data_IF_420742866849
#
_entry.id   IF_420742866849
#
_cell.length_a   1.000
_cell.length_b   1.000
_cell.length_c   1.000
_cell.angle_alpha   90.00
_cell.angle_beta   90.00
_cell.angle_gamma   90.00
#
_symmetry.space_group_name_H-M   'P 1'
#
loop_
_entity.id
_entity.type
_entity.pdbx_description
1 polymer ?
#
# COMPACT_ATOMS: atom_id res chain seq x y z
N UNK A 1 58.38 3.11 37.75
CA UNK A 1 57.36 2.72 37.88
C UNK A 1 56.55 2.54 36.18
N UNK A 2 56.50 1.66 35.77
CA UNK A 2 55.61 1.25 34.69
C UNK A 2 54.74 0.43 35.14
N UNK A 3 53.62 1.05 35.59
CA UNK A 3 52.58 0.60 35.70
C UNK A 3 52.06 -0.92 34.63
N UNK A 4 52.69 -1.85 34.83
CA UNK A 4 51.47 -2.87 34.16
C UNK A 4 50.07 -2.27 33.22
N UNK A 5 50.48 -1.81 31.58
CA UNK A 5 49.31 -0.92 31.23
C UNK A 5 48.85 -2.18 30.50
N UNK A 6 47.76 -2.66 31.30
CA UNK A 6 46.65 -3.41 30.76
C UNK A 6 45.59 -2.05 30.47
N UNK A 7 45.31 -3.12 29.76
CA UNK A 7 44.25 -2.11 28.10
C UNK A 7 43.19 -2.20 28.46
N UNK A 8 42.24 -1.22 28.97
CA UNK A 8 40.98 -1.16 29.43
C UNK A 8 40.38 -0.82 28.23
N UNK A 9 40.28 -1.94 27.62
CA UNK A 9 39.43 -2.22 26.32
C UNK A 9 38.03 -1.67 26.47
N UNK A 10 38.27 -0.52 25.57
CA UNK A 10 36.54 0.87 25.26
C UNK A 10 36.60 0.04 24.54
N UNK A 11 36.53 -0.37 23.18
CA UNK A 11 36.57 -0.46 21.98
C UNK A 11 37.28 -1.28 21.08
N UNK A 12 37.12 -2.24 20.00
CA UNK A 12 38.11 -2.54 19.08
C UNK A 12 37.32 -2.86 18.18
N UNK A 13 37.97 -2.98 16.73
CA UNK A 13 37.90 -3.29 15.29
C UNK A 13 38.77 -3.91 14.36
N UNK A 14 37.97 -4.98 13.91
CA UNK A 14 38.91 -5.61 13.22
C UNK A 14 38.02 -6.09 11.30
N UNK A 15 38.92 -5.64 10.23
CA UNK A 15 38.26 -6.41 9.11
C UNK A 15 38.66 -8.25 9.06
N UNK A 16 37.78 -8.87 9.85
CA UNK A 16 37.94 -10.22 9.96
C UNK A 16 38.31 -10.96 7.98
N UNK A 17 39.47 -10.52 7.88
CA UNK A 17 40.38 -11.87 6.86
C UNK A 17 39.47 -11.86 5.35
N UNK A 18 38.38 -11.60 4.83
CA UNK A 18 37.50 -11.72 3.57
C UNK A 18 38.02 -10.52 2.81
N UNK A 19 38.68 -10.18 3.02
CA UNK A 19 39.38 -8.63 1.62
C UNK A 19 40.61 -9.70 0.84
N UNK A 20 40.25 -9.55 -0.34
CA UNK A 20 41.36 -10.58 -1.37
C UNK A 20 42.49 -9.82 -1.56
N UNK A 21 42.38 -8.26 -0.84
CA UNK A 21 43.42 -6.94 -0.78
C UNK A 21 44.33 -7.04 0.26
N UNK A 22 44.91 -8.26 1.26
CA UNK A 22 45.78 -7.93 1.69
C UNK A 22 45.58 -6.98 3.15
N UNK A 23 45.02 -6.10 3.44
CA UNK A 23 44.92 -5.29 4.66
C UNK A 23 44.59 -5.48 5.09
N UNK A 24 44.92 -5.82 7.05
CA UNK A 24 44.15 -5.79 8.16
C UNK A 24 43.79 -4.81 8.77
N UNK A 25 42.68 -4.21 9.11
CA UNK A 25 42.65 -2.65 10.28
C UNK A 25 42.39 -2.91 11.29
N UNK A 26 43.35 -2.83 12.11
CA UNK A 26 42.66 -2.90 13.52
C UNK A 26 42.24 -1.27 14.38
N UNK A 27 41.30 -1.02 14.60
CA UNK A 27 41.15 0.36 15.60
C UNK A 27 40.44 -0.01 17.08
N UNK A 28 40.89 0.64 17.82
CA UNK A 28 41.15 0.44 19.61
C UNK A 28 40.69 1.91 20.51
N UNK A 29 40.41 2.17 20.56
CA UNK A 29 39.97 3.16 21.78
C UNK A 29 40.67 2.84 23.31
N UNK A 30 41.47 3.63 24.03
CA UNK A 30 42.33 3.28 24.70
C UNK A 30 42.82 5.04 25.54
N UNK A 31 42.61 4.76 26.90
CA UNK A 31 42.95 5.78 27.64
C UNK A 31 44.62 6.46 27.21
N UNK A 32 44.95 8.08 27.63
CA UNK A 32 46.23 8.05 26.85
C UNK A 32 47.14 7.62 27.78
N UNK A 33 48.14 7.07 27.21
CA UNK A 33 49.07 6.01 28.04
C UNK A 33 50.67 5.59 26.84
N UNK A 34 51.37 4.86 27.37
CA UNK A 34 51.93 4.17 26.52
C UNK A 34 52.06 2.63 26.42
N UNK A 35 51.82 2.47 25.08
CA UNK A 35 51.45 0.93 24.28
C UNK A 35 52.44 0.50 23.62
N UNK A 36 52.34 -1.07 23.66
CA UNK A 36 53.51 -2.29 23.11
C UNK A 36 52.32 -2.74 22.15
N UNK A 37 53.08 -2.64 20.41
CA UNK A 37 52.83 -3.68 19.79
C UNK A 37 53.61 -4.89 19.57
N UNK A 38 53.32 -6.07 19.23
CA UNK A 38 54.29 -6.62 18.88
C UNK A 38 53.71 -7.27 17.60
N UNK A 39 54.31 -7.42 16.24
CA UNK A 39 53.94 -8.38 15.53
C UNK A 39 54.47 -9.57 15.18
N UNK A 40 53.19 -10.49 15.42
CA UNK A 40 54.16 -12.21 15.34
C UNK A 40 53.63 -12.86 14.54
N UNK A 41 54.25 -13.79 13.50
CA UNK A 41 53.52 -14.61 12.28
C UNK A 41 52.87 -15.77 13.24
N UNK A 42 51.81 -16.19 12.40
CA UNK A 42 50.76 -16.64 12.95
C UNK A 42 51.04 -18.36 12.66
N UNK A 43 51.42 -18.22 11.73
CA UNK A 43 51.95 -19.66 10.97
C UNK A 43 53.21 -19.51 10.14
N UNK A 44 54.67 -20.18 10.13
CA UNK A 44 55.23 -20.05 9.24
C UNK A 44 56.38 -18.61 9.60
N UNK A 45 57.00 -18.33 8.44
CA UNK A 45 57.53 -17.10 7.90
C UNK A 45 57.68 -16.76 6.29
N UNK A 46 57.83 -15.43 6.17
CA UNK A 46 57.89 -15.08 4.26
C UNK A 46 59.01 -13.97 4.49
N UNK A 47 59.84 -14.19 3.70
CA UNK A 47 61.09 -13.43 3.87
C UNK A 47 60.73 -12.49 2.58
N UNK A 48 59.86 -12.88 1.60
CA UNK A 48 59.73 -11.73 0.55
C UNK A 48 58.44 -11.14 0.32
N UNK A 49 57.48 -11.42 1.06
CA UNK A 49 56.73 -10.14 1.28
C UNK A 49 56.82 -9.85 2.20
N UNK A 50 57.29 -8.56 2.58
CA UNK A 50 56.99 -8.15 3.64
C UNK A 50 55.84 -7.27 4.09
N UNK A 51 55.48 -7.19 5.39
CA UNK A 51 54.52 -6.25 5.69
C UNK A 51 54.81 -4.70 6.28
N UNK A 52 53.53 -4.31 5.87
CA UNK A 52 53.92 -2.78 6.22
C UNK A 52 53.00 -2.51 7.65
N UNK A 53 53.21 -2.02 8.67
CA UNK A 53 52.18 -1.40 9.67
C UNK A 53 51.93 -0.01 10.07
N UNK A 54 51.15 0.50 9.60
CA UNK A 54 50.73 1.80 9.99
C UNK A 54 49.84 2.18 11.10
N UNK A 55 50.03 2.77 11.51
CA UNK A 55 49.70 3.85 12.62
C UNK A 55 49.22 4.66 12.45
N UNK A 56 47.69 5.26 12.80
CA UNK A 56 47.13 6.78 12.90
C UNK A 56 46.11 6.07 14.42
N UNK A 57 46.57 7.52 14.61
CA UNK A 57 45.51 7.94 16.22
C UNK A 57 45.26 9.11 16.03
N UNK A 58 44.04 9.50 16.36
CA UNK A 58 43.25 10.27 16.77
C UNK A 58 42.99 10.19 18.00
N UNK A 59 42.52 11.78 18.73
CA UNK A 59 42.95 11.96 20.01
C UNK A 59 40.78 12.87 20.17
N UNK A 60 40.58 12.73 18.98
CA UNK A 60 38.67 12.59 18.88
C UNK A 60 38.57 12.10 18.41
N UNK A 61 37.13 11.77 18.92
CA UNK A 61 36.04 10.38 18.08
C UNK A 61 34.41 10.86 18.14
N UNK A 62 33.83 10.52 17.74
CA UNK A 62 32.55 10.86 17.81
C UNK A 62 31.93 9.54 19.07
N UNK A 63 30.98 9.54 19.40
CA UNK A 63 30.02 8.73 20.12
C UNK A 63 29.73 7.50 20.17
N UNK A 64 29.44 7.26 18.14
CA UNK A 64 29.14 6.07 17.99
C UNK A 64 30.31 4.57 17.90
N UNK A 65 31.55 5.31 18.12
CA UNK A 65 32.82 4.77 17.90
C UNK A 65 32.93 3.21 18.93
N UNK A 66 33.07 2.01 18.62
CA UNK A 66 33.43 1.33 17.45
C UNK A 66 32.47 0.83 16.44
N UNK A 67 32.50 1.45 15.22
CA UNK A 67 31.77 1.08 14.39
C UNK A 67 32.83 1.07 12.72
N UNK A 68 33.91 0.84 12.89
CA UNK A 68 34.75 0.37 11.64
C UNK A 68 34.71 -0.31 11.13
N UNK A 69 33.95 -1.48 11.16
CA UNK A 69 33.83 -2.95 11.06
C UNK A 69 32.12 -3.10 10.68
N UNK A 70 31.88 -4.27 9.30
CA UNK A 70 30.87 -4.17 9.48
C UNK A 70 30.01 -5.46 11.12
N UNK A 71 30.92 -5.69 11.77
CA UNK A 71 30.80 -6.82 12.59
C UNK A 71 30.14 -5.71 13.94
N UNK A 72 31.10 -4.97 13.70
CA UNK A 72 30.78 -3.78 15.14
C UNK A 72 29.73 -2.58 14.66
N UNK A 73 29.33 -2.37 13.23
CA UNK A 73 27.96 -1.44 12.53
C UNK A 73 27.55 -0.78 14.02
N UNK A 74 26.80 0.37 13.70
CA UNK A 74 25.88 0.85 14.63
C UNK A 74 24.56 0.64 14.03
N UNK A 75 24.20 -0.27 14.86
CA UNK A 75 22.57 -0.62 14.22
C UNK A 75 21.31 0.20 14.83
N UNK A 76 20.33 0.88 13.89
CA UNK A 76 19.75 1.43 13.65
C UNK A 76 17.90 1.08 13.95
N UNK A 77 17.27 1.39 14.60
CA UNK A 77 15.68 0.57 14.49
C UNK A 77 14.59 1.34 13.32
N UNK A 78 14.62 0.93 12.25
CA UNK A 78 13.55 1.36 11.25
C UNK A 78 14.42 2.52 10.50
N UNK A 79 13.85 3.26 9.85
CA UNK A 79 14.92 4.07 9.02
C UNK A 79 14.91 5.51 9.58
N UNK A 80 16.39 5.63 10.18
CA UNK A 80 16.90 6.77 10.87
C UNK A 80 16.17 8.37 9.82
N UNK A 81 15.69 9.34 10.66
CA UNK A 81 15.70 10.81 9.89
C UNK A 81 17.04 11.15 9.69
N UNK A 82 18.00 11.25 10.10
CA UNK A 82 19.59 11.74 10.16
C UNK A 82 20.18 10.85 10.68
N UNK A 83 21.24 10.69 10.17
CA UNK A 83 22.91 10.36 10.78
C UNK A 83 23.75 11.41 10.81
N UNK A 84 24.17 11.84 12.04
CA UNK A 84 25.47 12.52 12.01
C UNK A 84 26.63 11.96 12.69
N UNK A 85 27.55 12.08 12.25
CA UNK A 85 29.11 11.18 12.72
C UNK A 85 30.21 11.92 12.25
N UNK A 86 31.55 11.30 12.35
CA UNK A 86 32.53 12.31 12.19
C UNK A 86 34.06 11.65 11.46
N UNK A 87 34.17 11.56 10.48
CA UNK A 87 35.81 10.48 9.78
C UNK A 87 37.12 11.46 10.51
N UNK A 88 37.42 10.71 11.70
CA UNK A 88 38.31 10.96 12.78
C UNK A 88 39.79 10.70 11.79
N UNK A 89 39.90 9.74 11.07
CA UNK A 89 41.13 9.89 10.23
C UNK A 89 40.84 9.28 9.20
N UNK A 90 42.14 8.77 8.16
CA UNK A 90 42.18 8.38 7.10
C UNK A 90 41.92 6.87 7.04
N UNK A 91 41.67 6.21 8.11
CA UNK A 91 41.56 5.10 8.20
C UNK A 91 40.39 4.84 9.15
N UNK A 92 39.96 6.02 9.46
CA UNK A 92 38.27 5.41 9.82
C UNK A 92 36.94 5.15 9.12
N UNK A 93 36.12 4.52 9.28
CA UNK A 93 35.29 3.86 8.52
C UNK A 93 33.79 3.53 9.07
N UNK A 94 33.03 4.50 9.29
CA UNK A 94 31.34 4.07 10.26
C UNK A 94 30.83 2.87 9.21
N UNK A 95 30.86 2.10 9.95
CA UNK A 95 29.58 1.30 9.41
C UNK A 95 28.02 1.31 9.96
N UNK A 96 27.12 1.48 9.30
CA UNK A 96 25.83 1.47 10.13
C UNK A 96 25.29 0.72 9.99
N UNK A 97 23.94 0.00 10.12
CA UNK A 97 23.40 -0.83 10.09
C UNK A 97 21.44 0.01 10.49
N UNK A 98 20.60 -0.31 9.19
CA UNK A 98 19.21 0.54 9.37
C UNK A 98 17.85 -0.48 8.69
N UNK A 99 16.64 -0.75 8.96
CA UNK A 99 15.89 -1.59 9.00
C UNK A 99 14.66 -0.80 8.23
N UNK A 100 14.04 -1.27 7.23
CA UNK A 100 13.12 -0.42 6.64
C UNK A 100 12.18 -1.79 6.80
N UNK A 101 10.94 -1.61 7.34
CA UNK A 101 10.12 -2.13 7.84
C UNK A 101 9.13 -2.59 7.11
N UNK A 102 8.71 -2.32 6.04
CA UNK A 102 7.84 -2.54 4.84
C UNK A 102 8.58 -1.86 3.58
N UNK A 103 8.24 -2.04 2.31
CA UNK A 103 8.44 -1.64 1.09
C UNK A 103 7.85 0.06 1.12
N UNK A 104 9.32 0.84 0.76
CA UNK A 104 9.07 2.29 1.20
C UNK A 104 10.37 3.01 0.14
N UNK A 105 9.51 3.91 -0.46
CA UNK A 105 10.18 4.93 -1.59
C UNK A 105 11.56 6.09 -0.53
N UNK A 106 12.81 5.69 -0.73
CA UNK A 106 13.35 6.68 0.56
C UNK A 106 14.02 7.61 -0.44
N UNK A 107 14.01 8.55 0.03
CA UNK A 107 14.68 10.03 -0.97
C UNK A 107 15.93 10.09 0.29
N UNK A 108 17.12 10.27 0.25
CA UNK A 108 18.17 10.41 0.92
C UNK A 108 18.91 11.30 0.20
N UNK A 109 19.82 12.57 1.79
CA UNK A 109 21.14 13.16 1.14
C UNK A 109 22.34 12.67 2.15
N UNK A 110 23.54 13.05 1.02
CA UNK A 110 25.03 12.61 1.94
C UNK A 110 25.37 13.95 1.77
N UNK A 111 26.09 14.88 3.34
CA UNK A 111 26.35 16.03 3.16
C UNK A 111 27.19 15.84 3.68
N UNK A 112 28.44 16.66 3.73
CA UNK A 112 29.48 17.09 4.54
C UNK A 112 30.19 18.58 4.30
N UNK A 113 29.99 18.85 5.66
CA UNK A 113 30.38 20.30 5.13
C UNK A 113 31.86 20.56 5.51
N UNK A 114 32.75 19.49 5.78
CA UNK A 114 33.84 19.72 5.79
C UNK A 114 35.21 20.50 4.84
N UNK A 115 35.60 21.46 5.32
CA UNK A 115 36.97 21.93 4.41
C UNK A 115 38.02 20.65 4.61
N UNK A 116 38.42 20.02 5.34
CA UNK A 116 39.82 19.48 5.85
C UNK A 116 39.33 17.52 5.54
N UNK A 117 38.03 17.29 4.53
CA UNK A 117 37.58 15.98 4.90
C UNK A 117 37.00 15.68 3.16
N UNK A 118 37.34 14.72 2.87
CA UNK A 118 36.24 14.42 1.13
C UNK A 118 36.35 12.92 1.56
N UNK A 119 34.21 12.89 1.81
CA UNK A 119 34.02 11.42 2.15
C UNK A 119 33.26 10.88 1.26
N UNK A 120 32.35 9.58 1.01
CA UNK A 120 32.11 8.84 0.30
C UNK A 120 31.05 8.11 1.22
N UNK A 121 30.07 7.92 0.41
CA UNK A 121 28.67 6.54 1.24
C UNK A 121 28.89 5.79 0.25
N UNK A 122 28.51 4.29 0.53
CA UNK A 122 28.15 3.55 -0.25
C UNK A 122 27.11 2.23 0.67
N UNK A 123 25.74 2.04 -0.07
CA UNK A 123 24.85 1.90 0.62
C UNK A 123 24.83 0.40 -0.22
N UNK A 124 24.51 -0.56 0.83
CA UNK A 124 24.42 -2.26 0.23
C UNK A 124 23.31 -2.57 1.14
N UNK A 125 22.77 -3.80 0.22
CA UNK A 125 21.48 -4.56 0.73
C UNK A 125 22.31 -5.38 1.97
N UNK A 126 21.27 -5.96 2.23
CA UNK A 126 21.23 -7.15 3.40
C UNK A 126 22.73 -8.42 3.49
N UNK A 127 22.77 -8.37 1.90
CA UNK A 127 24.16 -9.15 1.36
C UNK A 127 25.07 -8.81 0.97
N UNK A 128 25.28 -7.55 1.57
CA UNK A 128 26.76 -6.58 1.06
C UNK A 128 26.75 -6.55 -0.52
N UNK A 129 25.48 -6.77 -1.31
CA UNK A 129 25.46 -5.87 -2.31
C UNK A 129 25.60 -4.73 -2.72
N UNK A 130 26.18 -3.89 -3.29
CA UNK A 130 26.18 -2.32 -3.47
C UNK A 130 25.38 -2.46 -4.12
N UNK A 131 24.50 -0.88 -3.52
CA UNK A 131 23.33 -0.51 -4.10
C UNK A 131 23.47 1.08 -4.44
N UNK A 132 25.02 1.00 -4.16
CA UNK A 132 25.09 2.85 -5.13
C UNK A 132 26.27 3.26 -4.47
N UNK A 133 26.72 4.29 -4.41
CA UNK A 133 28.18 5.15 -4.21
C UNK A 133 28.20 6.36 -4.05
N UNK A 134 27.83 7.06 -3.39
CA UNK A 134 27.36 8.47 -3.41
C UNK A 134 28.93 8.90 -2.78
N UNK A 135 29.39 10.29 -4.07
CA UNK A 135 29.91 11.43 -3.24
C UNK A 135 29.57 12.62 -2.07
N UNK A 136 30.05 13.15 -1.44
CA UNK A 136 29.58 14.35 -0.25
C UNK A 136 28.69 15.37 -1.59
N UNK A 137 27.45 15.97 -1.01
CA UNK A 137 26.72 16.77 -1.54
C UNK A 137 25.61 15.97 -2.73
N UNK A 138 25.58 14.56 -3.10
CA UNK A 138 24.63 13.63 -3.76
C UNK A 138 23.32 13.40 -3.14
N UNK A 139 22.70 13.24 -3.82
CA UNK A 139 21.45 12.38 -3.08
C UNK A 139 21.05 10.46 -3.74
N UNK A 140 20.52 10.52 -2.95
CA UNK A 140 19.44 9.48 -4.01
C UNK A 140 18.12 9.18 -3.11
N UNK A 141 17.65 8.13 -4.89
CA UNK A 141 16.35 8.13 -4.35
C UNK A 141 16.04 6.63 -5.04
N UNK A 142 15.11 5.91 -4.19
CA UNK A 142 14.73 4.76 -4.60
C UNK A 142 13.85 3.85 -3.68
N UNK A 143 13.05 2.74 -4.34
CA UNK A 143 12.02 1.40 -3.48
C UNK A 143 13.35 0.56 -2.66
N UNK A 144 13.13 0.86 -1.59
CA UNK A 144 13.69 -0.41 -0.43
C UNK A 144 12.51 -1.71 -0.21
N UNK A 145 13.48 -2.44 -0.38
CA UNK A 145 12.20 -3.93 -0.14
C UNK A 145 12.02 -3.93 1.56
N UNK A 146 11.58 -4.20 2.33
CA UNK A 146 11.25 -5.07 3.64
C UNK A 146 12.69 -5.43 3.80
N UNK A 147 13.41 -5.27 4.88
CA UNK A 147 14.75 -5.73 5.36
C UNK A 147 16.19 -4.91 6.07
N UNK A 148 17.14 -5.59 5.84
CA UNK A 148 17.97 -4.72 6.50
C UNK A 148 19.12 -3.88 4.97
N UNK A 149 19.49 -2.85 5.30
CA UNK A 149 20.36 -2.02 4.61
C UNK A 149 21.87 -1.54 5.50
N UNK A 150 23.03 -1.60 4.90
CA UNK A 150 24.10 -1.12 5.42
C UNK A 150 24.72 0.30 4.63
N UNK A 151 24.83 0.99 5.37
CA UNK A 151 25.72 2.56 5.12
C UNK A 151 27.33 1.71 5.22
N UNK A 152 28.03 2.63 4.40
CA UNK A 152 29.58 2.61 4.42
C UNK A 152 29.70 3.89 4.38
N UNK A 153 30.53 4.43 5.24
CA UNK A 153 31.13 5.71 4.71
C UNK A 153 32.61 6.07 5.33
N UNK A 154 33.15 6.10 4.55
CA UNK A 154 35.33 6.64 4.77
C UNK A 154 35.51 7.67 3.55
N UNK A 155 37.03 7.81 4.52
CA UNK A 155 37.39 9.27 3.73
C UNK A 155 37.91 8.56 2.09
N UNK A 156 37.48 9.72 1.02
CA UNK A 156 38.45 9.81 -0.33
C UNK A 156 39.34 10.73 0.20
N UNK A 157 39.94 11.43 0.85
CA UNK A 157 41.00 12.18 0.99
C UNK A 157 40.30 13.21 2.40
N UNK A 158 42.15 13.25 2.94
CA UNK A 158 41.59 13.66 4.87
C UNK A 158 40.44 13.62 5.22
N UNK A 159 40.32 13.73 6.75
CA UNK A 159 39.41 13.85 7.54
C UNK A 159 39.58 14.60 8.49
N UNK A 160 38.78 14.72 9.18
CA UNK A 160 37.82 16.39 10.31
C UNK A 160 37.39 15.15 11.44
N UNK A 161 37.80 15.33 11.85
CA UNK A 161 37.50 14.90 13.81
C UNK A 161 36.31 15.73 14.53
N UNK A 162 35.83 17.13 13.97
CA UNK A 162 35.32 18.02 14.62
C UNK A 162 33.91 18.21 13.75
N UNK A 163 33.62 18.12 12.43
CA UNK A 163 33.03 18.55 11.50
C UNK A 163 31.96 17.35 11.00
N UNK A 164 30.76 16.80 11.28
CA UNK A 164 30.34 15.96 11.19
C UNK A 164 29.86 15.60 9.73
N UNK A 165 29.86 14.59 9.24
CA UNK A 165 28.70 14.29 7.92
C UNK A 165 27.52 14.12 8.34
N UNK A 166 26.44 14.05 7.51
CA UNK A 166 25.18 14.63 7.37
C UNK A 166 24.89 13.27 6.59
N UNK A 167 23.75 12.89 6.98
CA UNK A 167 22.72 11.35 5.81
C UNK A 167 21.53 12.17 6.72
N UNK A 168 21.00 12.29 5.50
CA UNK A 168 19.14 12.72 5.79
C UNK A 168 18.58 11.48 5.43
N UNK A 169 17.17 10.58 5.34
CA UNK A 169 16.18 10.06 4.94
C UNK A 169 15.10 10.68 5.00
N UNK A 170 14.60 10.85 3.66
CA UNK A 170 12.84 11.05 3.73
C UNK A 170 12.44 10.04 3.30
N UNK A 171 11.62 9.05 4.21
CA UNK A 171 11.11 7.98 3.69
C UNK A 171 9.24 8.59 2.98
N UNK A 172 8.85 7.81 1.65
CA UNK A 172 7.76 8.55 1.21
C UNK A 172 6.60 7.60 0.75
N UNK A 173 5.48 7.44 0.59
CA UNK A 173 4.90 6.51 0.14
C UNK A 173 4.68 6.64 -1.65
N UNK A 174 3.99 6.21 -2.28
CA UNK A 174 3.46 6.89 -3.44
C UNK A 174 2.79 5.88 -4.49
N UNK A 175 2.31 5.17 -5.45
CA UNK A 175 2.31 4.75 -6.79
C UNK A 175 1.86 3.40 -6.32
N UNK A 176 3.61 2.80 -5.96
CA UNK A 176 4.44 1.51 -5.70
C UNK A 176 4.39 1.11 -4.33
N UNK A 177 4.02 1.80 -3.50
CA UNK A 177 3.86 1.62 -2.31
C UNK A 177 2.37 1.01 -1.41
N UNK A 178 1.26 1.01 -2.52
CA UNK A 178 0.12 1.07 -2.43
C UNK A 178 -0.46 0.23 -1.06
N UNK A 179 -1.17 0.29 -0.43
CA UNK A 179 -2.19 -0.74 0.27
C UNK A 179 -3.18 -1.56 -0.63
N UNK A 180 -3.54 -2.80 -0.99
CA UNK A 180 -4.38 -3.64 -1.65
C UNK A 180 -5.54 -4.00 -0.60
N UNK A 181 -6.76 -3.14 -0.92
CA UNK A 181 -8.42 -3.39 -0.26
C UNK A 181 -9.59 -3.67 -0.98
N UNK A 182 -10.17 -4.16 -0.55
CA UNK A 182 -11.86 -4.62 -1.13
C UNK A 182 -12.81 -4.87 0.13
N UNK A 183 -13.56 -4.67 -0.48
CA UNK A 183 -15.17 -4.75 0.47
C UNK A 183 -15.06 -2.85 1.42
N UNK A 184 -15.92 -3.40 2.41
CA UNK A 184 -15.74 -1.99 3.02
C UNK A 184 -14.26 -2.54 4.66
N UNK A 185 -13.98 -0.99 4.57
CA UNK A 185 -12.31 -0.80 5.29
C UNK A 185 -12.59 0.62 5.81
N UNK A 186 -11.94 0.59 6.50
CA UNK A 186 -10.88 1.82 7.21
C UNK A 186 -9.54 1.71 7.18
N UNK A 187 -8.99 2.91 6.65
CA UNK A 187 -7.66 3.07 6.70
C UNK A 187 -7.09 4.51 7.47
N UNK A 188 -6.20 3.64 8.34
CA UNK A 188 -5.58 5.38 8.83
C UNK A 188 -3.98 5.55 9.22
N UNK A 189 -3.80 6.56 8.59
CA UNK A 189 -2.74 6.24 7.90
C UNK A 189 -2.20 8.06 8.04
N UNK A 190 -0.49 8.60 8.00
CA UNK A 190 -0.18 9.68 7.68
C UNK A 190 0.48 10.58 6.56
N UNK A 191 0.07 11.41 6.58
CA UNK A 191 1.11 11.91 4.64
C UNK A 191 1.89 12.90 5.73
N UNK A 192 3.51 12.47 5.96
CA UNK A 192 4.42 12.90 6.72
C UNK A 192 5.12 13.78 5.84
N UNK A 193 5.21 13.82 4.78
CA UNK A 193 6.72 15.31 4.16
C UNK A 193 5.57 15.67 3.07
N UNK A 194 6.36 16.11 1.88
CA UNK A 194 5.59 17.01 0.86
C UNK A 194 6.33 16.20 -0.46
N UNK A 195 7.09 14.90 -0.41
CA UNK A 195 6.74 13.41 -1.32
C UNK A 195 5.72 12.73 -1.26
N UNK A 196 5.01 12.71 0.30
CA UNK A 196 4.29 11.49 -0.11
C UNK A 196 2.60 11.92 -0.34
N UNK A 197 2.55 10.19 -0.58
CA UNK A 197 1.43 10.34 -1.46
C UNK A 197 0.66 8.88 -0.78
N UNK A 198 -0.58 8.27 -0.11
CA UNK A 198 -0.66 7.01 0.30
C UNK A 198 -1.81 6.68 -0.79
N UNK A 199 -1.47 5.72 -1.14
CA UNK A 199 -2.09 4.91 -2.66
C UNK A 199 -2.88 3.54 -2.16
N UNK A 200 -4.10 3.78 -2.42
CA UNK A 200 -4.85 2.52 -2.53
C UNK A 200 -5.55 1.79 -3.75
N UNK A 201 -4.79 0.55 -3.88
CA UNK A 201 -5.66 -0.56 -4.78
C UNK A 201 -7.26 -0.82 -4.62
N UNK A 202 -7.63 -0.69 -4.60
CA UNK A 202 -9.33 -1.06 -4.42
C UNK A 202 -9.67 -1.88 -5.53
N UNK A 203 -10.26 -3.32 -5.36
CA UNK A 203 -11.26 -4.20 -5.93
C UNK A 203 -12.29 -4.60 -5.51
N UNK A 204 -13.17 -4.83 -7.11
CA UNK A 204 -14.43 -5.18 -6.31
C UNK A 204 -14.43 -6.53 -7.56
N UNK A 205 -15.88 -7.54 -7.43
CA UNK A 205 -15.89 -8.80 -8.61
C UNK A 205 -16.96 -8.08 -8.91
N UNK A 206 -18.15 -7.43 -8.37
CA UNK A 206 -19.24 -7.08 -8.94
C UNK A 206 -19.05 -5.44 -8.75
N UNK A 207 -20.11 -4.62 -9.36
CA UNK A 207 -20.62 -3.61 -9.58
C UNK A 207 -20.79 -2.92 -8.60
N UNK A 208 -20.37 -2.48 -7.69
CA UNK A 208 -20.42 -1.31 -6.60
C UNK A 208 -20.64 -0.23 -6.29
N UNK A 209 -21.46 0.04 -5.47
CA UNK A 209 -21.63 1.84 -4.65
C UNK A 209 -20.68 1.75 -3.47
N UNK A 210 -19.44 2.24 -3.64
CA UNK A 210 -18.86 3.22 -2.43
C UNK A 210 -19.13 4.14 -2.10
N UNK A 211 -19.09 4.61 -0.69
CA UNK A 211 -19.45 5.69 0.14
C UNK A 211 -18.01 5.93 0.77
N UNK A 212 -17.13 6.71 0.56
CA UNK A 212 -16.32 8.02 0.83
C UNK A 212 -16.34 8.51 1.68
N UNK A 213 -15.16 8.94 3.07
CA UNK A 213 -15.51 9.79 3.86
C UNK A 213 -13.82 9.63 3.86
N UNK A 214 -13.28 10.62 4.05
CA UNK A 214 -11.93 11.38 4.50
C UNK A 214 -11.97 12.17 5.69
N UNK A 215 -11.63 11.69 7.04
CA UNK A 215 -11.14 12.88 8.04
C UNK A 215 -10.06 13.11 8.53
N UNK A 216 -9.27 14.14 8.96
CA UNK A 216 -7.89 14.20 9.71
C UNK A 216 -7.91 15.18 10.76
N UNK A 217 -8.02 14.50 11.74
CA UNK A 217 -8.13 15.60 13.02
C UNK A 217 -7.30 16.32 13.32
N UNK A 218 -5.89 16.62 12.23
CA UNK A 218 -4.99 18.46 12.91
C UNK A 218 -6.24 18.99 11.69
N UNK A 219 -6.83 20.26 12.23
CA UNK A 219 -7.68 21.34 11.43
C UNK A 219 -6.56 22.02 10.57
N UNK A 220 -5.12 22.11 10.87
CA UNK A 220 -4.38 23.07 10.40
C UNK A 220 -3.94 22.52 9.02
N UNK A 221 -3.84 20.96 8.46
CA UNK A 221 -3.80 20.37 7.29
C UNK A 221 -5.00 19.90 6.71
N UNK A 222 -4.91 19.76 5.22
CA UNK A 222 -5.87 19.77 4.63
C UNK A 222 -5.48 18.73 3.65
N UNK A 223 -6.57 17.74 3.35
CA UNK A 223 -6.02 16.64 2.34
C UNK A 223 -7.49 16.12 1.61
N UNK A 224 -7.03 15.45 0.30
CA UNK A 224 -7.99 15.23 -0.67
C UNK A 224 -8.01 13.57 -0.99
N UNK A 225 -9.06 13.06 -1.51
CA UNK A 225 -8.98 11.94 -2.09
C UNK A 225 -9.33 11.62 -3.55
N UNK A 226 -7.99 11.49 -4.33
CA UNK A 226 -8.72 11.17 -5.73
C UNK A 226 -8.73 9.70 -6.07
N UNK A 227 -9.99 10.14 -6.83
CA UNK A 227 -10.32 8.47 -7.27
C UNK A 227 -10.03 8.67 -8.81
N UNK A 228 -8.92 7.31 -9.42
CA UNK A 228 -8.77 7.31 -10.18
C UNK A 228 -8.80 5.67 -10.93
N UNK A 229 -8.89 5.89 -12.35
CA UNK A 229 -8.46 4.31 -13.12
C UNK A 229 -8.45 4.47 -14.06
N UNK A 230 -7.96 3.61 -14.60
CA UNK A 230 -7.06 3.21 -16.03
C UNK A 230 -7.67 3.74 -17.45
N UNK A 231 -7.33 4.78 -17.95
CA UNK A 231 -8.44 4.83 -19.16
C UNK A 231 -7.38 3.14 -20.33
N UNK A 232 -8.36 3.20 -21.67
CA UNK A 232 -7.65 2.68 -22.42
C UNK A 232 -6.43 2.43 -23.18
N UNK A 233 -5.22 3.44 -22.65
CA UNK A 233 -4.08 3.42 -22.74
C UNK A 233 -3.29 3.30 -21.40
N UNK A 234 -3.77 2.64 -20.21
CA UNK A 234 -3.84 1.94 -19.34
C UNK A 234 -3.02 2.78 -18.32
N UNK A 235 -2.97 4.44 -18.53
CA UNK A 235 -2.85 5.69 -17.38
C UNK A 235 -3.88 6.16 -16.67
N UNK A 236 -3.37 6.40 -15.80
CA UNK A 236 -4.63 6.35 -14.22
C UNK A 236 -4.88 7.72 -14.59
N UNK A 237 -6.27 8.21 -14.51
CA UNK A 237 -7.01 9.12 -14.80
C UNK A 237 -7.87 9.81 -13.76
N UNK A 238 -7.73 10.68 -13.43
CA UNK A 238 -8.45 11.69 -12.00
C UNK A 238 -9.85 11.43 -12.04
N UNK A 239 -11.03 10.34 -11.67
CA UNK A 239 -12.59 10.59 -12.17
C UNK A 239 -12.97 11.16 -11.16
N UNK A 240 -12.63 11.20 -9.91
CA UNK A 240 -13.23 11.78 -9.20
C UNK A 240 -12.25 12.81 -8.12
N UNK A 241 -12.79 13.76 -7.53
CA UNK A 241 -12.40 14.01 -5.47
C UNK A 241 -12.79 14.09 -4.90
N UNK A 242 -12.19 14.09 -3.85
CA UNK A 242 -13.44 14.09 -2.32
C UNK A 242 -12.49 14.98 -1.14
N UNK A 243 -12.80 16.02 -0.85
CA UNK A 243 -11.79 16.75 0.05
C UNK A 243 -12.33 16.28 1.57
N UNK A 244 -11.47 16.18 2.43
CA UNK A 244 -12.05 16.32 3.78
C UNK A 244 -12.88 16.69 4.43
N UNK A 245 -13.50 15.80 4.89
CA UNK A 245 -14.95 16.52 5.91
C UNK A 245 -15.72 16.19 5.03
N UNK A 246 -16.23 15.56 3.20
CA UNK A 246 -16.99 15.43 2.50
C UNK A 246 -17.23 14.39 2.48
N UNK A 247 -18.59 13.96 2.16
CA UNK A 247 -19.14 12.73 2.11
C UNK A 247 -19.29 12.73 0.63
N UNK A 248 -18.95 10.98 -0.31
CA UNK A 248 -19.35 11.23 -1.28
C UNK A 248 -19.56 9.49 -2.03
N UNK A 249 -20.64 9.51 -2.50
CA UNK A 249 -21.01 7.76 -3.18
C UNK A 249 -20.49 7.93 -4.59
N UNK A 250 -19.30 7.11 -4.85
CA UNK A 250 -19.61 6.59 -6.69
C UNK A 250 -19.76 4.87 -6.65
N UNK A 251 -19.76 5.01 -7.91
CA UNK A 251 -20.13 4.02 -8.61
C UNK A 251 -18.74 3.27 -9.18
N UNK A 252 -18.64 2.09 -9.29
CA UNK A 252 -17.60 1.23 -9.74
C UNK A 252 -18.33 0.27 -10.22
N UNK A 253 -17.39 -0.08 -10.94
CA UNK A 253 -17.90 -1.24 -12.15
C UNK A 253 -16.85 -2.66 -11.44
N UNK A 254 -17.30 -3.69 -11.83
CA UNK A 254 -16.51 -4.49 -11.91
C UNK A 254 -14.78 -4.63 -11.58
N UNK A 255 -13.81 -4.54 -11.14
CA UNK A 255 -12.38 -4.35 -11.60
C UNK A 255 -11.70 -3.71 -10.57
N UNK A 256 -10.33 -3.34 -10.99
CA UNK A 256 -9.58 -2.12 -9.81
C UNK A 256 -9.50 -0.79 -10.41
N UNK A 257 -10.04 -0.36 -8.92
CA UNK A 257 -9.97 1.50 -8.69
C UNK A 257 -8.55 1.79 -8.33
N UNK A 258 -8.09 3.08 -7.57
CA UNK A 258 -7.29 3.63 -7.12
C UNK A 258 -7.48 4.76 -6.83
N UNK A 259 -7.26 4.53 -5.39
CA UNK A 259 -7.03 6.08 -4.53
C UNK A 259 -6.07 6.49 -4.27
N UNK A 260 -5.76 7.93 -4.51
CA UNK A 260 -4.81 8.54 -3.91
C UNK A 260 -5.28 9.80 -2.89
N UNK A 261 -4.93 9.31 -1.74
CA UNK A 261 -4.85 10.62 -0.33
C UNK A 261 -3.64 11.37 -0.52
N UNK A 262 -4.05 12.35 -0.42
CA UNK A 262 -3.10 13.75 -1.08
C UNK A 262 -3.28 14.77 0.00
N UNK A 263 -1.73 15.37 0.09
CA UNK A 263 -2.40 16.93 1.12
C UNK A 263 -2.34 18.09 -0.12
N UNK A 264 -3.51 18.81 0.41
CA UNK A 264 -3.91 20.18 -0.30
C UNK A 264 -3.02 21.20 0.62
N UNK A 265 -2.53 20.99 1.79
CA UNK A 265 -1.74 22.05 2.53
C UNK A 265 -1.41 21.22 3.64
N UNK A 266 -0.30 21.38 3.82
CA UNK A 266 0.99 21.13 4.76
C UNK A 266 0.88 19.83 5.28
N UNK A 267 1.32 19.38 6.26
CA UNK A 267 1.80 17.52 6.34
C UNK A 267 1.60 17.42 7.77
N UNK A 268 1.15 16.63 8.40
CA UNK A 268 1.60 16.56 9.92
C UNK A 268 2.17 14.43 10.15
N UNK A 269 3.68 14.56 10.20
CA UNK A 269 3.82 13.02 10.58
C UNK A 269 3.14 12.64 11.89
N UNK A 270 2.69 13.34 12.71
CA UNK A 270 2.34 12.34 14.32
C UNK A 270 0.92 12.33 14.12
N UNK A 271 0.16 13.29 13.27
CA UNK A 271 -1.02 13.15 13.23
C UNK A 271 -1.52 12.21 11.84
N UNK A 272 -2.76 10.94 12.15
CA UNK A 272 -3.28 10.20 11.17
C UNK A 272 -4.69 10.63 10.93
N UNK A 273 -4.95 10.81 9.59
CA UNK A 273 -6.28 10.77 8.90
C UNK A 273 -7.01 9.31 8.94
N UNK A 274 -8.22 9.47 8.62
CA UNK A 274 -9.17 7.62 8.70
C UNK A 274 -9.64 8.17 7.18
N UNK A 275 -9.81 7.31 5.97
CA UNK A 275 -10.28 7.18 4.84
C UNK A 275 -11.68 5.69 4.89
N UNK A 276 -12.44 5.90 4.95
CA UNK A 276 -13.23 5.23 5.46
C UNK A 276 -14.33 4.70 4.43
N UNK A 277 -14.00 3.53 3.72
CA UNK A 277 -15.19 3.19 2.49
C UNK A 277 -15.84 2.00 3.17
N UNK A 278 -17.02 2.29 2.73
CA UNK A 278 -18.07 1.48 3.03
C UNK A 278 -19.39 1.03 1.88
N UNK A 279 -19.22 -0.19 1.26
CA UNK A 279 -20.15 -0.75 0.58
C UNK A 279 -21.46 -0.28 0.74
N UNK A 280 -22.08 -0.02 -0.15
CA UNK A 280 -23.86 -0.07 -0.44
C UNK A 280 -24.26 -1.76 -0.31
N UNK A 281 -24.87 -2.27 1.01
CA UNK A 281 -25.23 -3.78 0.26
C UNK A 281 -26.51 -3.48 -0.06
N UNK A 282 -26.97 -2.92 -0.43
CA UNK A 282 -28.23 -1.96 -0.94
C UNK A 282 -28.19 -2.39 -2.42
N UNK A 283 -27.00 -1.71 -2.99
CA UNK A 283 -26.62 -1.63 -4.23
C UNK A 283 -26.75 -2.63 -5.32
N UNK A 284 -27.20 -3.06 -6.24
CA UNK A 284 -27.08 -4.47 -7.27
C UNK A 284 -26.02 -4.03 -7.97
N UNK A 285 -27.03 -2.92 -9.46
CA UNK A 285 -26.10 -2.51 -10.57
C UNK A 285 -26.34 -1.29 -10.77
N UNK A 286 -25.50 -0.67 -11.96
CA UNK A 286 -26.08 0.27 -12.99
C UNK A 286 -25.86 0.36 -14.31
N UNK A 287 -26.58 1.05 -15.04
CA UNK A 287 -26.37 1.20 -16.50
C UNK A 287 -26.46 2.64 -17.16
N UNK A 288 -25.95 3.35 -17.98
CA UNK A 288 -25.93 4.84 -17.56
C UNK A 288 -26.70 5.43 -16.75
N UNK A 289 -27.89 6.12 -16.84
CA UNK A 289 -28.42 7.19 -15.58
C UNK A 289 -29.46 5.81 -14.55
N UNK A 290 -29.65 4.91 -14.85
CA UNK A 290 -30.51 4.26 -14.15
C UNK A 290 -29.41 3.23 -12.93
N UNK A 291 -29.76 3.72 -11.50
CA UNK A 291 -29.46 2.93 -10.55
C UNK A 291 -29.91 1.62 -9.97
N UNK A 292 -29.77 0.79 -9.63
CA UNK A 292 -30.70 -0.48 -9.53
C UNK A 292 -30.27 -0.59 -8.04
N UNK A 293 -31.19 -0.65 -6.92
CA UNK A 293 -31.13 -1.20 -5.70
C UNK A 293 -32.09 -2.47 -5.53
N UNK A 294 -31.74 -2.99 -3.95
CA UNK A 294 -32.62 -3.41 -3.33
C UNK A 294 -33.15 -3.09 -1.69
N UNK A 295 -33.55 -3.12 -0.90
CA UNK A 295 -33.91 -3.26 0.45
C UNK A 295 -32.86 -4.26 1.35
N UNK A 296 -32.97 -4.22 2.62
CA UNK A 296 -31.92 -4.79 3.27
C UNK A 296 -32.60 -6.40 3.08
N UNK A 297 -33.52 -6.96 3.03
CA UNK A 297 -34.55 -8.14 2.79
C UNK A 297 -33.43 -8.78 1.93
N UNK A 298 -33.25 -8.16 0.88
CA UNK A 298 -33.26 -8.44 -1.28
C UNK A 298 -34.76 -8.66 -1.65
N UNK A 299 -36.03 -8.57 -0.74
CA UNK A 299 -37.11 -9.00 -1.23
C UNK A 299 -38.35 -7.81 -2.30
N UNK A 300 -37.45 -6.70 -2.27
CA UNK A 300 -38.08 -5.59 -3.36
C UNK A 300 -36.70 -5.09 -4.15
N UNK A 301 -37.25 -4.66 -5.55
CA UNK A 301 -36.57 -3.59 -6.21
C UNK A 301 -36.69 -2.52 -6.90
N UNK A 302 -35.52 -1.56 -6.80
CA UNK A 302 -35.78 -0.04 -6.92
C UNK A 302 -35.07 0.15 -8.28
N UNK A 303 -35.63 1.45 -9.30
CA UNK A 303 -34.61 1.95 -10.31
C UNK A 303 -35.04 3.10 -10.04
N UNK A 304 -33.66 3.75 -9.59
CA UNK A 304 -33.46 5.63 -9.65
C UNK A 304 -34.08 5.66 -7.59
N UNK A 305 -34.49 4.97 -6.92
CA UNK A 305 -35.19 4.52 -5.63
C UNK A 305 -36.88 4.67 -5.89
N UNK A 306 -37.72 4.52 -7.33
CA UNK A 306 -38.51 4.40 -7.70
C UNK A 306 -38.92 2.43 -7.52
N UNK A 307 -39.96 2.01 -6.56
CA UNK A 307 -40.21 0.80 -6.45
C UNK A 307 -40.67 0.43 -7.81
N UNK A 308 -40.53 -1.37 -8.14
CA UNK A 308 -40.56 -1.98 -9.29
C UNK A 308 -41.31 -2.75 -8.80
N UNK A 309 -42.45 -3.28 -9.82
CA UNK A 309 -43.57 -4.34 -9.50
C UNK A 309 -42.93 -5.16 -9.99
N UNK A 310 -42.44 -6.29 -9.67
CA UNK A 310 -41.63 -7.79 -9.76
C UNK A 310 -43.27 -8.78 -9.92
N UNK A 311 -44.04 -8.47 -10.43
CA UNK A 311 -45.15 -8.89 -11.84
C UNK A 311 -44.95 -8.96 -13.06
N UNK A 312 -44.85 -10.36 -13.35
CA UNK A 312 -45.16 -10.25 -14.73
C UNK A 312 -46.59 -11.19 -15.49
N UNK A 313 -47.25 -10.94 -16.12
CA UNK A 313 -47.89 -11.14 -16.62
C UNK A 313 -48.21 -12.01 -18.18
N UNK A 314 -48.06 -12.75 -18.67
CA UNK A 314 -47.94 -13.07 -19.76
C UNK A 314 -49.18 -12.98 -21.16
N UNK A 315 -48.67 -12.44 -21.80
CA UNK A 315 -49.90 -11.72 -22.95
C UNK A 315 -50.82 -12.84 -23.32
N UNK A 316 -51.89 -12.56 -22.84
CA UNK A 316 -52.75 -13.92 -22.86
C UNK A 316 -52.40 -15.06 -24.07
N UNK A 317 -52.46 -15.99 -23.85
CA UNK A 317 -52.61 -17.10 -24.88
C UNK A 317 -54.22 -16.97 -25.11
N UNK A 318 -54.48 -16.58 -25.92
CA UNK A 318 -55.94 -16.69 -26.25
C UNK A 318 -56.51 -18.34 -26.50
N UNK A 319 -56.85 -18.53 -25.25
CA UNK A 319 -57.23 -20.11 -24.94
C UNK A 319 -59.22 -19.54 -25.98
N UNK A 320 -59.68 -20.60 -26.82
CA UNK A 320 -61.19 -20.48 -27.65
C UNK A 320 -61.92 -21.36 -26.16
N UNK A 321 -62.37 -20.88 -25.32
CA UNK A 321 -62.99 -21.83 -23.87
C UNK A 321 -62.97 -21.35 -22.33
N UNK A 322 -62.00 -20.01 -22.49
CA UNK A 322 -62.41 -19.41 -21.52
C UNK A 322 -60.47 -18.74 -21.13
N UNK A 323 -60.63 -17.25 -20.89
CA UNK A 323 -59.28 -16.32 -20.31
C UNK A 323 -58.72 -17.53 -19.38
N UNK A 324 -57.56 -18.16 -19.39
CA UNK A 324 -56.84 -18.10 -18.41
C UNK A 324 -55.30 -17.41 -18.62
N UNK A 325 -55.67 -16.53 -17.27
CA UNK A 325 -53.85 -16.36 -17.19
C UNK A 325 -53.23 -16.93 -16.70
N UNK A 326 -51.67 -16.91 -16.72
CA UNK A 326 -50.92 -17.11 -15.41
C UNK A 326 -50.16 -16.16 -15.14
N UNK A 327 -49.54 -15.88 -14.19
CA UNK A 327 -49.29 -14.57 -13.26
C UNK A 327 -47.49 -15.29 -12.45
N UNK A 328 -46.62 -14.90 -12.59
CA UNK A 328 -45.58 -15.23 -12.09
C UNK A 328 -45.23 -13.61 -11.29
N UNK A 329 -45.40 -14.05 -9.70
CA UNK A 329 -45.16 -12.85 -8.85
C UNK A 329 -43.82 -13.17 -7.93
N UNK A 330 -43.35 -12.56 -7.32
CA UNK A 330 -42.29 -12.57 -5.79
C UNK A 330 -43.23 -12.75 -4.53
N UNK A 331 -43.27 -13.91 -3.73
CA UNK A 331 -43.33 -13.76 -2.41
C UNK A 331 -43.05 -13.02 -1.63
N UNK A 332 -43.50 -13.00 0.23
CA UNK A 332 -42.88 -12.17 0.72
C UNK A 332 -41.66 -12.70 0.93
N UNK A 333 -41.23 -14.48 0.82
CA UNK A 333 -39.92 -14.83 1.48
C UNK A 333 -39.22 -14.78 0.30
N UNK A 334 -39.23 -14.12 -1.05
CA UNK A 334 -38.64 -14.36 -2.01
C UNK A 334 -37.93 -13.33 -1.83
N UNK A 335 -36.16 -13.62 -2.54
CA UNK A 335 -35.19 -13.45 -2.02
C UNK A 335 -34.37 -12.62 -3.67
N UNK A 336 -34.49 -11.46 -3.92
CA UNK A 336 -33.10 -11.30 -5.34
C UNK A 336 -31.65 -12.28 -5.06
N UNK A 337 -31.51 -13.30 -5.44
CA UNK A 337 -30.52 -13.77 -5.81
C UNK A 337 -28.87 -13.46 -6.66
N UNK A 338 -29.49 -12.95 -7.32
CA UNK A 338 -28.41 -12.66 -8.73
C UNK A 338 -28.94 -11.61 -9.57
N UNK A 339 -28.53 -10.75 -10.05
CA UNK A 339 -28.68 -10.14 -10.89
C UNK A 339 -27.58 -9.29 -12.35
N UNK A 340 -28.19 -8.95 -13.10
CA UNK A 340 -27.03 -8.80 -14.80
C UNK A 340 -28.11 -7.70 -15.33
N UNK A 341 -26.77 -6.83 -15.82
CA UNK A 341 -27.51 -5.33 -16.84
C UNK A 341 -27.34 -6.15 -18.22
N UNK A 342 -28.22 -6.77 -18.71
CA UNK A 342 -28.92 -7.29 -20.27
C UNK A 342 -29.54 -6.25 -21.33
N UNK A 343 -29.10 -6.89 -22.56
CA UNK A 343 -29.98 -6.13 -23.73
C UNK A 343 -31.06 -6.76 -23.68
N UNK A 344 -32.34 -6.91 -23.94
CA UNK A 344 -33.31 -7.85 -23.71
C UNK A 344 -34.65 -6.91 -25.44
N UNK A 345 -34.46 -7.77 -25.98
CA UNK A 345 -35.27 -7.36 -26.97
C UNK A 345 -35.25 -5.88 -27.87
N UNK A 346 -34.37 -5.24 -27.74
CA UNK A 346 -33.62 -3.92 -27.90
C UNK A 346 -33.49 -2.96 -27.26
N UNK A 347 -34.15 -3.39 -25.83
CA UNK A 347 -34.25 -2.51 -24.16
C UNK A 347 -32.97 -2.50 -23.53
N UNK A 348 -32.57 -1.99 -22.91
CA UNK A 348 -31.68 -2.24 -22.11
C UNK A 348 -32.25 -2.10 -20.38
N UNK A 349 -32.31 -4.23 -19.85
CA UNK A 349 -33.14 -4.38 -18.98
C UNK A 349 -32.09 -4.59 -17.80
N UNK A 350 -32.67 -4.99 -16.62
CA UNK A 350 -31.68 -5.42 -15.76
C UNK A 350 -32.52 -7.07 -15.66
N UNK A 351 -31.72 -8.21 -15.56
CA UNK A 351 -32.67 -9.13 -15.29
C UNK A 351 -32.11 -9.68 -13.84
N UNK A 352 -33.22 -10.36 -13.29
CA UNK A 352 -32.61 -11.03 -11.58
C UNK A 352 -33.31 -11.80 -11.81
N UNK A 353 -32.39 -12.72 -10.49
CA UNK A 353 -33.17 -14.82 -10.24
C UNK A 353 -33.82 -13.91 -9.06
N UNK A 354 -34.54 -14.87 -8.87
CA UNK A 354 -35.26 -14.71 -7.64
C UNK A 354 -35.85 -15.73 -7.02
N UNK A 355 -35.28 -16.16 -5.79
CA UNK A 355 -35.93 -17.15 -4.87
C UNK A 355 -37.20 -17.42 -4.43
N UNK A 356 -38.07 -19.02 -4.59
CA UNK A 356 -39.69 -18.85 -3.68
C UNK A 356 -40.60 -18.35 -4.60
N UNK A 357 -40.46 -18.24 -6.10
CA UNK A 357 -41.33 -17.36 -6.88
C UNK A 357 -42.54 -17.92 -7.15
N UNK A 358 -43.29 -17.60 -6.96
CA UNK A 358 -44.96 -17.56 -7.10
C UNK A 358 -45.36 -17.39 -8.41
N UNK A 359 -46.06 -18.73 -8.69
CA UNK A 359 -46.84 -18.65 -9.68
C UNK A 359 -47.99 -19.72 -9.59
N UNK A 360 -49.33 -18.29 -10.18
CA UNK A 360 -50.65 -18.71 -10.16
C UNK A 360 -50.98 -18.39 -11.06
N UNK A 361 -52.04 -19.54 -11.56
CA UNK A 361 -52.97 -19.57 -13.02
C UNK A 361 -54.42 -19.84 -12.12
N UNK A 362 -55.25 -18.63 -12.90
CA UNK A 362 -56.81 -19.04 -12.65
C UNK A 362 -57.27 -19.61 -13.90
N UNK A 363 -58.36 -20.08 -13.66
CA UNK A 363 -58.72 -21.04 -14.51
C UNK A 363 -60.50 -20.47 -14.22
N UNK A 364 -60.96 -19.76 -14.90
CA UNK A 364 -62.76 -19.12 -15.22
C UNK A 364 -63.26 -20.43 -15.89
N UNK A 365 -63.60 -21.54 -14.53
CA UNK A 365 -64.58 -22.65 -15.11
C UNK A 365 -65.72 -22.18 -14.00
N UNK A 366 -66.74 -22.34 -14.99
CA UNK A 366 -68.53 -22.41 -14.20
C UNK A 366 -68.46 -22.12 -12.69
N UNK A 367 -68.50 -20.77 -12.37
CA UNK A 367 -68.70 -19.83 -10.86
C UNK A 367 -67.90 -19.63 -10.12
N UNK A 368 -66.70 -20.09 -10.20
CA UNK A 368 -66.15 -20.16 -9.48
C UNK A 368 -64.37 -19.42 -9.90
N UNK A 369 -63.57 -18.32 -8.89
CA UNK A 369 -62.21 -18.89 -8.95
C UNK A 369 -61.61 -19.74 -8.65
N UNK A 370 -61.06 -20.75 -8.95
CA UNK A 370 -59.75 -21.42 -8.97
C UNK A 370 -58.52 -21.26 -9.01
N UNK A 371 -57.50 -20.72 -7.63
CA UNK A 371 -56.53 -20.65 -7.78
C UNK A 371 -55.49 -21.56 -7.61
N UNK A 372 -54.64 -22.01 -8.32
CA UNK A 372 -53.43 -23.34 -8.33
C UNK A 372 -52.07 -22.35 -7.98
N UNK A 373 -51.55 -22.55 -6.72
CA UNK A 373 -49.95 -22.25 -6.24
C UNK A 373 -49.44 -22.94 -6.52
N UNK A 374 -48.19 -22.60 -7.49
CA UNK A 374 -46.78 -23.17 -7.78
C UNK A 374 -45.87 -22.40 -7.24
N UNK A 375 -45.19 -22.88 -6.13
CA UNK A 375 -43.74 -22.24 -5.77
C UNK A 375 -42.66 -22.96 -6.68
N UNK A 376 -41.88 -22.13 -6.91
CA UNK A 376 -40.82 -22.75 -7.91
C UNK A 376 -39.42 -22.25 -7.12
N UNK A 377 -38.64 -23.25 -6.71
CA UNK A 377 -37.38 -23.03 -6.14
C UNK A 377 -36.28 -21.41 -6.43
N UNK A 378 -36.86 -21.03 -7.81
CA UNK A 378 -35.65 -20.14 -8.98
C UNK A 378 -36.64 -19.66 -10.03
N UNK A 379 -36.78 -18.35 -9.87
CA UNK A 379 -37.27 -17.57 -11.17
C UNK A 379 -37.30 -16.30 -11.67
N UNK A 380 -36.87 -16.13 -12.64
CA UNK A 380 -35.98 -15.19 -13.48
C UNK A 380 -37.08 -13.65 -13.65
N UNK A 381 -36.89 -12.20 -13.84
CA UNK A 381 -37.24 -11.43 -14.24
C UNK A 381 -36.78 -10.25 -14.64
N UNK A 382 -37.07 -10.37 -16.28
CA UNK A 382 -36.38 -9.21 -16.97
C UNK A 382 -37.39 -7.56 -17.10
N UNK A 383 -37.12 -7.15 -16.45
CA UNK A 383 -37.06 -5.80 -16.16
C UNK A 383 -36.77 -4.31 -16.54
N UNK A 384 -37.48 -4.23 -17.33
CA UNK A 384 -37.03 -2.81 -18.47
C UNK A 384 -36.50 -1.52 -17.52
N UNK A 385 -35.14 -0.65 -17.90
CA UNK A 385 -34.79 -0.24 -16.98
C UNK A 385 -35.34 1.47 -17.02
N UNK A 386 -35.84 1.46 -17.91
CA UNK A 386 -36.65 2.99 -18.48
C UNK A 386 -38.03 3.21 -17.94
N UNK A 387 -38.71 2.27 -18.22
CA UNK A 387 -40.06 2.02 -17.70
C UNK A 387 -40.75 1.50 -16.07
N UNK A 388 -39.28 0.75 -15.40
CA UNK A 388 -39.68 -0.13 -14.37
C UNK A 388 -40.62 -1.53 -14.94
N UNK A 389 -40.83 -1.40 -15.98
CA UNK A 389 -41.90 -2.66 -16.34
C UNK A 389 -41.43 -4.03 -16.43
N UNK A 390 -41.96 -4.96 -15.63
CA UNK A 390 -41.39 -6.38 -15.55
C UNK A 390 -41.61 -6.73 -17.41
N UNK A 391 -40.73 -7.06 -18.36
CA UNK A 391 -41.36 -7.61 -19.38
C UNK A 391 -41.61 -8.73 -20.35
N UNK A 392 -40.78 -9.92 -19.21
CA UNK A 392 -40.30 -11.38 -19.40
C UNK A 392 -40.37 -11.73 -17.92
N UNK A 393 -41.12 -13.01 -17.23
CA UNK A 393 -40.94 -13.61 -16.08
C UNK A 393 -41.44 -15.20 -16.23
N UNK A 394 -40.60 -15.62 -15.27
CA UNK A 394 -40.83 -17.67 -15.49
C UNK A 394 -39.94 -17.84 -14.35
N UNK A 395 -39.81 -19.22 -14.73
CA UNK A 395 -39.03 -20.50 -14.22
C UNK A 395 -37.78 -20.09 -15.07
N UNK A 396 -36.62 -20.25 -14.49
CA UNK A 396 -35.28 -20.21 -14.82
C UNK A 396 -35.25 -20.48 -16.12
N UNK A 397 -34.87 -19.74 -17.52
CA UNK A 397 -34.33 -20.20 -18.61
C UNK A 397 -33.02 -19.48 -19.40
N UNK A 398 -31.76 -19.64 -18.42
CA UNK A 398 -30.59 -19.89 -18.88
C UNK A 398 -30.34 -20.19 -19.73
N UNK A 399 -30.28 -19.05 -21.28
CA UNK A 399 -29.61 -18.99 -22.47
C UNK A 399 -28.19 -18.78 -22.51
#
# INVERSE_FOLDING_TARGET
>A
NESDGSISQVAYSALNGKSTTSNEQLSYISDGGYYFMCVNSAGGFDVNNKYQLILISSNKYDSSEPDDSITQRKILSGIPTTISQTIDNAFDVDWIQFTVPENKNIFGTFQNASSNGTYKMTLYDHNLNSLGTLTQGQNFNGLFAAGAYLIKVEAISGADANTPYNITFTPYDNFNTRKTVSGSATITDSIDNALDENWIEYSTTESTKLELSLTNPNSNTKYAVDICNKNSAGNLVIAATINQGDLKSVLLSSGTCYLRVRSLNGYDPNTKYTLSLKVDPNYLCSSGDYVVTTNSDRNALYINGAPVSLEYIPSSAYYPGGDASSHVTMGGNSKITNYGIVNYQGKTCVCIEVSDVFIYTWVYANHGYNYEHLTVPLGQFVIDLQTGQCIDGGVLKWV
#
